data_IF_027506005654
#
_entry.id   IF_027506005654
#
_cell.length_a   1.000
_cell.length_b   1.000
_cell.length_c   1.000
_cell.angle_alpha   90.00
_cell.angle_beta   90.00
_cell.angle_gamma   90.00
#
_symmetry.space_group_name_H-M   'P 1'
#
loop_
_entity.id
_entity.type
_entity.pdbx_description
1 polymer ?
#
# COMPACT_ATOMS: atom_id res chain seq x y z
N UNK A 1 -69.50 -21.16 10.37
CA UNK A 1 -68.59 -20.18 10.59
C UNK A 1 -67.52 -19.68 11.18
N UNK A 2 -66.93 -20.88 11.69
CA UNK A 2 -65.71 -21.04 12.79
C UNK A 2 -64.71 -21.52 12.91
N UNK A 3 -64.17 -21.65 11.16
CA UNK A 3 -62.88 -22.64 11.07
C UNK A 3 -62.16 -22.12 9.72
N UNK A 4 -62.41 -20.56 9.54
CA UNK A 4 -61.65 -20.70 7.93
C UNK A 4 -61.13 -18.78 8.58
N UNK A 5 -60.71 -18.41 9.87
CA UNK A 5 -59.98 -17.38 10.42
C UNK A 5 -58.93 -17.88 10.92
N UNK A 6 -58.94 -19.12 11.49
CA UNK A 6 -57.30 -19.48 12.07
C UNK A 6 -56.31 -19.74 11.40
N UNK A 7 -56.71 -19.43 9.72
CA UNK A 7 -55.43 -19.42 8.96
C UNK A 7 -54.79 -18.05 8.11
N UNK A 8 -55.13 -17.03 9.17
CA UNK A 8 -54.61 -15.91 8.52
C UNK A 8 -53.54 -14.90 9.86
N UNK A 9 -53.49 -15.52 10.29
CA UNK A 9 -52.20 -15.47 11.38
C UNK A 9 -51.30 -16.09 11.86
N UNK A 10 -50.66 -17.11 10.67
CA UNK A 10 -49.77 -17.83 10.60
C UNK A 10 -48.97 -17.77 8.63
N UNK A 11 -48.85 -16.66 8.39
CA UNK A 11 -48.21 -16.51 7.16
C UNK A 11 -47.72 -15.15 7.47
N UNK A 12 -47.40 -14.30 8.51
CA UNK A 12 -46.59 -13.29 8.77
C UNK A 12 -45.71 -13.65 10.09
N UNK A 13 -45.12 -14.63 10.29
CA UNK A 13 -43.51 -14.88 10.65
C UNK A 13 -42.87 -15.43 9.87
N UNK A 14 -42.45 -14.14 8.92
CA UNK A 14 -41.75 -13.20 8.94
C UNK A 14 -40.27 -13.89 8.88
N UNK A 15 -39.58 -13.75 7.41
CA UNK A 15 -38.51 -13.59 7.14
C UNK A 15 -37.56 -13.44 7.63
N UNK A 16 -36.57 -14.47 8.09
CA UNK A 16 -35.39 -14.25 8.40
C UNK A 16 -34.59 -16.24 8.24
N UNK A 17 -35.10 -16.44 6.90
CA UNK A 17 -34.15 -17.76 6.64
C UNK A 17 -33.28 -17.74 5.24
N UNK A 18 -33.12 -16.84 4.76
CA UNK A 18 -32.94 -16.33 3.26
C UNK A 18 -31.63 -15.59 3.13
N UNK A 19 -31.24 -14.63 4.30
CA UNK A 19 -30.61 -13.64 4.45
C UNK A 19 -29.19 -14.06 5.53
N UNK A 20 -28.13 -14.08 5.13
CA UNK A 20 -26.85 -14.09 5.15
C UNK A 20 -25.74 -15.51 4.73
N UNK A 21 -26.34 -15.60 2.93
CA UNK A 21 -24.97 -15.78 2.52
C UNK A 21 -23.99 -14.24 1.88
N UNK A 22 -23.70 -14.18 3.10
CA UNK A 22 -23.12 -12.66 2.65
C UNK A 22 -21.60 -13.95 2.81
N UNK A 23 -20.95 -14.34 1.82
CA UNK A 23 -19.51 -14.67 1.61
C UNK A 23 -18.82 -13.19 1.82
N UNK A 24 -18.02 -13.76 2.73
CA UNK A 24 -16.88 -12.37 3.44
C UNK A 24 -15.79 -13.11 2.09
N UNK A 25 -16.70 -12.01 0.75
CA UNK A 25 -15.32 -11.48 0.22
C UNK A 25 -14.21 -11.19 1.13
N UNK A 26 -12.85 -11.59 1.52
CA UNK A 26 -11.94 -11.05 2.27
C UNK A 26 -11.31 -10.10 1.20
N UNK A 27 -12.32 -8.89 0.65
CA UNK A 27 -11.73 -8.21 -0.08
C UNK A 27 -10.16 -7.80 0.71
N UNK A 28 -9.16 -8.41 -0.88
CA UNK A 28 -7.73 -7.91 -0.08
C UNK A 28 -7.46 -6.35 0.30
N UNK A 29 -8.29 -5.96 1.25
CA UNK A 29 -6.95 -4.21 0.95
C UNK A 29 -6.04 -4.25 0.66
N UNK A 30 -6.17 -3.82 -0.45
CA UNK A 30 -4.77 -3.33 -0.75
C UNK A 30 -4.47 -2.20 0.47
N UNK A 31 -3.40 -2.57 1.53
CA UNK A 31 -3.04 -1.67 2.25
C UNK A 31 -2.92 -0.46 1.34
N UNK A 32 -2.89 0.84 1.67
CA UNK A 32 -2.73 2.42 0.93
C UNK A 32 -1.68 2.75 1.89
N UNK A 33 -0.29 2.31 1.04
CA UNK A 33 0.70 2.98 1.57
C UNK A 33 1.21 2.72 2.70
N UNK A 34 1.65 4.42 2.67
CA UNK A 34 2.00 4.99 4.62
C UNK A 34 2.89 4.38 4.96
N UNK A 35 3.70 3.99 4.66
CA UNK A 35 5.51 3.67 5.15
C UNK A 35 5.41 4.70 6.21
N UNK A 36 5.92 5.97 5.91
CA UNK A 36 6.57 6.47 6.44
C UNK A 36 5.52 7.11 8.47
N UNK A 37 4.15 6.50 8.06
CA UNK A 37 3.92 6.93 9.50
C UNK A 37 4.09 5.69 10.50
N UNK A 38 4.81 4.86 10.20
CA UNK A 38 4.88 3.84 11.01
C UNK A 38 6.58 3.18 11.36
N UNK A 39 7.33 4.41 10.22
CA UNK A 39 8.89 4.17 9.83
C UNK A 39 9.50 5.40 10.26
N UNK A 40 11.10 5.32 10.47
CA UNK A 40 11.77 6.73 11.02
C UNK A 40 13.11 6.20 10.46
N UNK A 41 13.80 7.65 10.30
CA UNK A 41 15.02 7.32 9.70
C UNK A 41 15.24 6.96 8.37
N UNK A 42 13.94 7.74 7.29
CA UNK A 42 14.22 7.23 6.12
C UNK A 42 15.26 8.23 5.47
N UNK A 43 16.16 6.88 4.66
CA UNK A 43 16.95 7.47 3.64
C UNK A 43 17.30 7.40 2.49
N UNK A 44 17.91 7.81 1.59
CA UNK A 44 18.36 6.91 -0.05
C UNK A 44 19.33 6.80 -0.45
N UNK A 45 20.03 5.78 -0.45
CA UNK A 45 20.89 5.39 -0.86
C UNK A 45 20.86 4.74 -2.31
N UNK A 46 21.01 5.30 -3.66
CA UNK A 46 20.86 5.06 -5.07
C UNK A 46 19.58 5.02 -5.41
N UNK A 47 18.83 3.54 -5.78
CA UNK A 47 17.50 3.12 -5.82
C UNK A 47 17.42 2.53 -4.40
N UNK A 48 17.94 2.53 -3.01
CA UNK A 48 17.45 1.57 -2.04
C UNK A 48 17.20 2.79 -0.96
N UNK A 49 16.05 1.94 -0.62
CA UNK A 49 14.73 2.91 0.51
C UNK A 49 15.58 2.18 1.78
N UNK A 50 16.22 2.99 2.63
CA UNK A 50 16.57 2.53 3.88
C UNK A 50 15.84 3.13 5.15
N UNK A 51 15.40 2.44 6.23
CA UNK A 51 14.23 2.86 6.87
C UNK A 51 14.49 1.94 8.42
N UNK A 52 13.80 2.68 9.21
CA UNK A 52 13.52 1.79 10.25
C UNK A 52 12.01 1.86 10.53
N UNK A 53 11.40 0.38 10.67
CA UNK A 53 9.97 0.54 11.01
C UNK A 53 9.53 -0.50 12.03
N UNK A 54 8.58 -0.04 12.43
CA UNK A 54 7.38 -0.55 13.54
C UNK A 54 7.13 -1.87 13.27
N UNK A 55 7.56 -2.85 14.19
CA UNK A 55 7.48 -4.56 14.08
C UNK A 55 5.69 -4.39 15.14
N UNK A 56 5.37 -5.41 14.51
CA UNK A 56 3.75 -5.98 15.16
C UNK A 56 4.45 -5.99 16.51
N UNK A 57 3.33 -5.79 17.82
CA UNK A 57 4.00 -6.21 19.15
C UNK A 57 3.67 -7.88 19.19
N UNK A 58 4.24 -8.73 19.83
CA UNK A 58 3.35 -10.52 19.57
C UNK A 58 2.29 -10.44 20.60
N UNK A 59 2.47 -9.35 21.68
CA UNK A 59 1.35 -9.80 22.86
C UNK A 59 0.52 -8.22 22.32
N UNK A 60 -0.52 -8.24 23.61
CA UNK A 60 -1.59 -7.17 23.48
C UNK A 60 -0.92 -6.33 24.77
N UNK A 61 -0.61 -5.42 24.83
CA UNK A 61 0.34 -4.14 26.19
C UNK A 61 2.03 -4.45 25.73
N UNK A 62 2.58 -4.78 24.46
CA UNK A 62 3.78 -4.86 24.89
C UNK A 62 4.07 -3.79 23.67
N UNK A 63 4.59 -2.79 23.90
CA UNK A 63 5.58 -1.63 23.20
C UNK A 63 6.09 -2.07 21.55
N UNK A 64 5.87 -1.49 20.90
CA UNK A 64 6.25 -1.30 19.32
C UNK A 64 7.85 -1.68 19.29
N UNK A 65 8.48 -2.31 19.12
CA UNK A 65 10.15 -2.08 18.60
C UNK A 65 10.02 -1.83 17.27
N UNK A 66 11.45 -1.13 16.85
CA UNK A 66 11.37 -0.72 15.67
C UNK A 66 13.02 -1.85 15.10
N UNK A 67 12.86 -2.34 13.79
CA UNK A 67 13.88 -2.81 13.32
C UNK A 67 14.03 -2.12 11.82
N UNK A 68 15.37 -1.96 11.58
CA UNK A 68 15.61 -1.65 10.27
C UNK A 68 15.16 -2.51 8.93
N UNK A 69 14.85 -2.24 8.05
CA UNK A 69 14.91 -2.10 6.57
C UNK A 69 15.32 -1.46 5.40
N UNK A 70 14.91 -2.21 4.42
CA UNK A 70 15.21 -1.88 3.12
C UNK A 70 14.38 -2.47 1.82
N UNK A 71 14.22 -1.54 0.58
CA UNK A 71 13.27 -1.81 -0.19
C UNK A 71 14.08 -1.45 -1.45
N UNK A 72 14.58 -1.96 -2.46
CA UNK A 72 15.14 -1.85 -3.86
C UNK A 72 13.57 -0.97 -4.37
N UNK A 73 14.08 0.19 -5.09
CA UNK A 73 12.91 0.84 -5.65
C UNK A 73 12.99 0.56 -7.13
N UNK A 74 14.15 0.17 -7.60
CA UNK A 74 14.24 -0.51 -8.89
C UNK A 74 13.00 -1.57 -9.24
N UNK A 75 12.56 -2.29 -8.32
CA UNK A 75 11.39 -3.43 -8.08
C UNK A 75 10.11 -3.04 -8.78
N UNK A 76 9.40 -1.74 -8.05
CA UNK A 76 8.65 -1.61 -8.57
C UNK A 76 8.29 0.34 -8.94
N UNK A 77 9.47 0.49 -9.50
CA UNK A 77 9.26 2.14 -9.86
C UNK A 77 10.11 1.67 -11.68
N UNK A 78 9.28 2.70 -12.18
CA UNK A 78 9.91 2.82 -14.00
C UNK A 78 9.97 3.93 -14.19
N UNK A 79 10.28 4.33 -15.41
CA UNK A 79 10.65 5.09 -16.10
C UNK A 79 9.51 5.49 -17.48
N UNK A 80 8.98 6.48 -17.68
CA UNK A 80 7.87 5.85 -19.34
C UNK A 80 8.39 7.35 -19.70
N UNK A 81 8.83 7.64 -20.60
CA UNK A 81 9.75 8.96 -21.82
C UNK A 81 9.94 10.29 -20.79
N UNK A 82 10.62 9.53 -19.76
CA UNK A 82 10.92 10.75 -18.38
C UNK A 82 10.24 11.58 -17.45
N UNK A 83 9.04 10.04 -17.17
CA UNK A 83 8.07 10.02 -16.01
C UNK A 83 8.20 8.97 -15.33
N UNK A 84 8.41 9.11 -13.74
CA UNK A 84 8.70 8.24 -12.76
C UNK A 84 6.83 7.76 -12.51
N UNK A 85 6.77 5.87 -12.48
CA UNK A 85 5.34 5.42 -12.16
C UNK A 85 5.62 4.25 -12.11
N UNK A 86 4.34 4.01 -11.23
CA UNK A 86 4.50 2.30 -9.95
C UNK A 86 4.20 1.41 -11.19
N UNK A 87 4.82 0.11 -10.74
CA UNK A 87 4.63 -1.11 -11.95
C UNK A 87 5.48 -1.26 -12.70
N UNK A 88 6.53 -0.21 -12.87
CA UNK A 88 7.76 -0.16 -13.62
C UNK A 88 8.67 -1.20 -12.52
N UNK A 89 9.98 -1.01 -13.53
CA UNK A 89 11.13 -1.68 -13.35
C UNK A 89 12.34 -0.66 -13.62
N UNK A 90 13.38 -0.80 -13.06
CA UNK A 90 14.68 -0.07 -13.02
C UNK A 90 14.90 1.18 -13.73
N UNK A 91 13.94 2.22 -12.87
CA UNK A 91 13.96 3.43 -13.29
C UNK A 91 15.42 4.43 -12.83
N UNK A 92 16.16 3.85 -11.81
CA UNK A 92 17.29 3.76 -11.43
C UNK A 92 18.95 4.18 -12.76
N UNK A 93 18.42 3.15 -13.91
CA UNK A 93 19.49 2.81 -14.80
C UNK A 93 18.98 4.39 -15.83
N UNK A 94 17.82 5.29 -16.02
CA UNK A 94 17.68 6.21 -16.67
C UNK A 94 17.49 7.16 -16.23
N UNK A 95 17.63 6.97 -14.91
CA UNK A 95 17.33 8.32 -13.92
C UNK A 95 18.71 8.71 -13.06
N UNK A 96 18.45 10.22 -13.13
CA UNK A 96 19.95 10.72 -12.07
C UNK A 96 19.45 11.34 -10.64
N UNK A 97 20.44 12.32 -10.31
CA UNK A 97 20.26 13.05 -9.48
C UNK A 97 18.91 12.38 -8.30
N UNK A 98 18.58 11.00 -8.14
CA UNK A 98 17.94 10.65 -7.20
C UNK A 98 18.19 11.38 -5.70
N UNK A 99 17.00 11.77 -5.08
CA UNK A 99 16.77 12.51 -3.89
C UNK A 99 15.07 12.41 -3.14
N UNK A 100 15.14 12.05 -1.84
CA UNK A 100 14.08 12.34 -1.00
C UNK A 100 13.62 13.70 -0.86
N UNK A 101 12.24 14.18 -0.76
CA UNK A 101 12.29 15.39 -0.70
C UNK A 101 10.83 15.28 0.65
N UNK A 102 10.83 15.76 1.54
CA UNK A 102 10.14 15.50 2.68
C UNK A 102 10.03 13.88 3.41
N UNK A 103 10.98 13.54 3.10
CA UNK A 103 11.71 11.83 3.67
C UNK A 103 10.75 11.22 2.48
N UNK A 104 9.23 11.12 1.74
CA UNK A 104 8.28 10.14 1.30
C UNK A 104 8.23 10.27 -0.47
N UNK A 105 8.78 11.56 -0.62
CA UNK A 105 8.86 12.08 -1.86
C UNK A 105 10.02 11.83 -3.34
N UNK A 106 10.09 10.81 -3.43
CA UNK A 106 11.29 10.42 -4.01
C UNK A 106 10.95 11.42 -5.79
N UNK A 107 12.01 12.34 -6.08
CA UNK A 107 12.44 13.10 -7.13
C UNK A 107 13.59 12.70 -8.07
N UNK A 108 13.89 12.68 -9.48
CA UNK A 108 14.73 12.38 -9.96
C UNK A 108 14.62 12.96 -11.61
N UNK A 109 15.62 13.15 -11.96
CA UNK A 109 15.64 13.56 -13.35
C UNK A 109 15.82 12.43 -13.60
N UNK A 110 15.06 12.45 -14.91
CA UNK A 110 14.47 10.87 -15.99
C UNK A 110 14.66 11.32 -17.16
N UNK A 111 15.25 9.99 -17.89
CA UNK A 111 15.43 10.01 -19.17
C UNK A 111 14.18 9.79 -20.07
N UNK A 112 13.95 10.82 -21.31
CA UNK A 112 13.30 10.84 -22.52
C UNK A 112 13.76 10.72 -23.31
N UNK A 113 13.46 9.82 -24.72
CA UNK A 113 14.20 9.89 -26.12
C UNK A 113 15.02 11.24 -26.53
N UNK A 114 16.34 10.74 -27.19
CA UNK A 114 17.45 12.30 -27.51
C UNK A 114 17.66 12.24 -26.22
N UNK A 115 18.27 11.99 -25.24
CA UNK A 115 18.83 12.38 -24.04
C UNK A 115 18.83 13.47 -23.55
N UNK A 116 17.30 13.77 -23.69
CA UNK A 116 16.74 14.87 -22.87
C UNK A 116 16.44 14.17 -21.11
N UNK A 117 16.44 14.85 -20.30
CA UNK A 117 16.15 14.40 -18.56
C UNK A 117 15.35 15.60 -18.28
N UNK A 118 14.25 14.85 -18.12
CA UNK A 118 12.70 15.81 -16.88
C UNK A 118 13.20 15.66 -15.73
N UNK A 119 12.79 16.31 -14.54
CA UNK A 119 12.50 16.70 -13.51
C UNK A 119 11.15 15.51 -13.07
N UNK A 120 11.01 14.82 -12.52
CA UNK A 120 9.70 13.59 -11.58
C UNK A 120 9.76 13.80 -10.39
N UNK A 121 8.93 13.43 -10.28
CA UNK A 121 8.33 12.56 -8.80
C UNK A 121 7.21 12.07 -8.06
N UNK A 122 7.54 11.15 -7.40
CA UNK A 122 6.51 10.15 -6.56
C UNK A 122 6.49 9.59 -5.41
N UNK A 123 5.29 10.27 -4.70
CA UNK A 123 5.05 9.79 -3.52
C UNK A 123 5.20 8.12 -3.24
N UNK A 124 6.18 7.82 -2.70
CA UNK A 124 6.54 6.81 -2.18
C UNK A 124 5.42 6.00 -1.03
N UNK A 125 4.84 6.85 -0.01
CA UNK A 125 3.55 6.82 0.55
C UNK A 125 2.61 6.36 -0.61
N UNK A 126 2.12 6.40 -1.31
CA UNK A 126 1.06 5.75 -2.19
C UNK A 126 0.95 4.41 -2.09
N UNK A 127 2.52 3.66 -2.35
CA UNK A 127 2.56 2.11 -2.84
C UNK A 127 3.85 1.42 -1.78
N UNK A 128 3.96 1.77 -0.99
CA UNK A 128 4.99 1.47 0.19
C UNK A 128 4.27 1.05 1.44
N UNK A 129 4.37 -0.12 1.93
CA UNK A 129 4.16 -0.11 3.05
C UNK A 129 5.16 -0.73 4.02
N UNK A 130 4.98 -1.03 5.30
CA UNK A 130 5.30 -1.18 6.47
C UNK A 130 4.29 -2.80 7.00
N UNK A 131 4.96 -3.77 6.43
CA UNK A 131 4.17 -4.87 7.39
C UNK A 131 5.09 -5.81 8.27
N UNK A 132 4.91 -5.51 9.42
CA UNK A 132 6.02 -6.03 10.53
C UNK A 132 7.07 -5.63 10.31
N UNK A 133 7.72 -4.93 10.01
CA UNK A 133 8.91 -4.45 9.81
C UNK A 133 9.60 -4.57 8.37
N UNK A 134 8.78 -4.80 7.38
CA UNK A 134 9.57 -5.41 6.27
C UNK A 134 8.30 -4.24 5.40
N UNK A 135 9.37 -3.51 4.59
CA UNK A 135 9.28 -2.75 3.24
C UNK A 135 8.47 -3.70 2.28
N UNK A 136 7.64 -3.18 2.04
CA UNK A 136 6.74 -3.77 0.65
C UNK A 136 5.93 -3.08 -0.18
N UNK A 137 5.58 -3.35 -1.36
CA UNK A 137 4.80 -2.49 -2.54
C UNK A 137 3.55 -3.12 -2.08
N UNK A 138 2.57 -2.24 -3.04
CA UNK A 138 0.91 -2.41 -2.65
C UNK A 138 0.71 -2.44 -3.97
#
# INVERSE_FOLDING_TARGET
MKKLVKLAAAITMFSFAVTFLVSVVMTGQATAGNFSKTCRNISLQGATLKVDCQKTPNRPGESSSYKAASLNLDNGIGNNEGTLLWGGTNFSQSCKNLSLERWTTLKADCGKKDLIYLPSSINLDERISNIDAVLKFD
#
